data_IF_507342912198
#
_entry.id   IF_507342912198
#
_cell.length_a   1.000
_cell.length_b   1.000
_cell.length_c   1.000
_cell.angle_alpha   90.00
_cell.angle_beta   90.00
_cell.angle_gamma   90.00
#
_symmetry.space_group_name_H-M   'P 1'
#
loop_
_entity.id
_entity.type
_entity.pdbx_description
1 polymer ?
#
# COMPACT_ATOMS: atom_id res chain seq x y z
N UNK A 1 -6.88 30.48 12.22
CA UNK A 1 -7.13 29.74 12.86
C UNK A 1 -6.11 28.90 13.77
N UNK A 2 -6.20 29.50 14.62
CA UNK A 2 -4.87 28.91 15.79
C UNK A 2 -5.40 27.81 16.16
N UNK A 3 -4.22 26.65 15.98
CA UNK A 3 -4.28 25.73 17.31
C UNK A 3 -3.00 25.69 18.11
N UNK A 4 -3.00 26.02 19.89
CA UNK A 4 -2.15 26.03 20.45
C UNK A 4 -2.07 24.52 21.39
N UNK A 5 -1.27 23.98 22.13
CA UNK A 5 -0.38 23.00 22.77
C UNK A 5 -0.21 21.76 22.67
N UNK A 6 0.80 21.17 22.30
CA UNK A 6 1.29 20.93 23.43
C UNK A 6 1.14 19.99 24.43
N UNK A 7 1.80 18.75 24.16
CA UNK A 7 2.15 17.81 24.94
C UNK A 7 3.50 17.39 25.40
N UNK A 8 3.84 17.13 26.39
CA UNK A 8 5.42 17.47 26.38
C UNK A 8 5.33 15.44 27.48
N UNK A 9 5.53 14.51 26.87
CA UNK A 9 6.00 13.44 27.88
C UNK A 9 7.10 13.24 27.85
N UNK A 10 7.39 13.22 29.44
CA UNK A 10 8.47 13.29 30.71
C UNK A 10 8.75 12.05 30.29
N UNK A 11 10.17 11.51 29.94
CA UNK A 11 10.66 9.97 30.38
C UNK A 11 11.37 9.78 31.31
N UNK A 12 10.98 8.77 32.39
CA UNK A 12 11.67 8.10 33.34
C UNK A 12 12.78 7.87 33.52
N UNK A 13 13.83 8.14 33.55
CA UNK A 13 15.19 7.52 33.69
C UNK A 13 15.60 6.35 34.81
N UNK A 14 15.52 5.27 33.87
CA UNK A 14 15.59 3.69 34.57
C UNK A 14 17.51 3.99 34.86
N UNK A 15 17.72 3.82 36.49
CA UNK A 15 19.24 3.32 36.79
C UNK A 15 19.39 2.46 36.75
N UNK A 16 20.63 1.52 36.13
CA UNK A 16 21.46 0.28 36.66
C UNK A 16 21.73 0.69 38.17
N UNK A 17 21.09 -0.65 38.27
CA UNK A 17 21.75 -1.66 39.73
C UNK A 17 22.59 -3.08 39.20
N UNK A 18 23.66 -3.01 39.57
CA UNK A 18 24.29 -4.31 39.60
C UNK A 18 23.48 -5.38 40.48
N UNK A 19 23.39 -6.33 40.52
CA UNK A 19 23.58 -7.46 41.41
C UNK A 19 23.60 -8.48 41.52
N UNK A 20 24.79 -9.65 41.47
CA UNK A 20 25.38 -10.78 41.66
C UNK A 20 24.56 -11.66 42.90
N UNK A 21 23.73 -12.26 42.36
CA UNK A 21 23.11 -13.44 43.39
C UNK A 21 22.33 -14.82 43.25
N UNK A 22 23.60 -15.54 43.58
CA UNK A 22 23.15 -16.72 43.09
C UNK A 22 22.31 -17.40 43.95
N UNK A 23 21.03 -17.70 43.20
CA UNK A 23 19.60 -18.42 44.15
C UNK A 23 19.48 -19.77 43.72
N UNK A 24 19.80 -20.82 44.61
CA UNK A 24 19.31 -22.10 44.52
C UNK A 24 17.87 -22.15 44.30
N UNK A 25 17.26 -22.74 43.24
CA UNK A 25 15.93 -23.19 43.09
C UNK A 25 15.72 -24.88 43.42
N UNK A 26 14.50 -24.54 44.98
CA UNK A 26 14.01 -26.15 44.63
C UNK A 26 12.78 -26.33 43.38
N UNK A 27 12.97 -27.23 43.30
CA UNK A 27 11.80 -27.55 42.34
C UNK A 27 10.79 -28.25 42.89
N UNK A 28 9.54 -27.07 42.90
CA UNK A 28 8.67 -27.62 43.32
C UNK A 28 7.68 -28.12 41.93
N UNK A 29 7.48 -29.73 41.59
CA UNK A 29 6.29 -29.94 40.75
C UNK A 29 4.96 -29.18 41.36
N UNK A 30 4.51 -28.22 40.98
CA UNK A 30 2.76 -27.97 40.49
C UNK A 30 2.64 -28.72 39.68
N UNK A 31 1.60 -29.39 39.61
CA UNK A 31 0.47 -30.26 38.72
C UNK A 31 -0.20 -28.98 37.81
N UNK A 32 0.33 -28.70 36.78
CA UNK A 32 -0.25 -27.93 35.87
C UNK A 32 -1.63 -28.59 34.92
N UNK A 33 -3.01 -28.46 35.95
CA UNK A 33 -3.98 -28.11 35.45
C UNK A 33 -4.24 -27.80 34.07
N UNK A 34 -3.77 -28.69 32.65
CA UNK A 34 -4.11 -28.08 31.12
C UNK A 34 -5.49 -28.47 31.14
N UNK A 35 -5.50 -26.59 31.25
CA UNK A 35 -6.49 -26.33 30.31
C UNK A 35 -6.53 -26.29 28.72
N UNK A 36 -7.34 -27.10 27.75
CA UNK A 36 -7.00 -27.67 26.75
C UNK A 36 -6.52 -26.39 25.87
N UNK A 37 -5.69 -26.57 25.01
CA UNK A 37 -5.14 -25.81 24.29
C UNK A 37 -6.00 -25.55 23.18
N UNK A 38 -6.82 -24.79 23.37
CA UNK A 38 -8.10 -24.33 22.08
C UNK A 38 -6.95 -24.31 20.85
N UNK A 39 -6.84 -24.94 20.23
CA UNK A 39 -6.07 -24.75 18.81
C UNK A 39 -6.79 -23.80 18.28
N UNK A 40 -6.25 -22.78 17.97
CA UNK A 40 -6.56 -21.85 17.19
C UNK A 40 -7.00 -21.73 15.87
N UNK A 41 -8.09 -21.87 15.44
CA UNK A 41 -8.26 -22.35 14.38
C UNK A 41 -7.72 -21.55 13.23
N UNK A 42 -6.93 -22.29 12.06
CA UNK A 42 -5.90 -21.75 11.22
C UNK A 42 -6.83 -21.06 10.44
N UNK A 43 -6.59 -19.62 10.08
CA UNK A 43 -7.16 -18.73 9.67
C UNK A 43 -7.56 -19.55 8.06
N UNK A 44 -9.17 -19.18 8.01
CA UNK A 44 -9.58 -20.02 6.38
C UNK A 44 -8.86 -19.85 5.11
N UNK A 45 -8.00 -20.63 4.21
CA UNK A 45 -7.28 -19.99 3.34
C UNK A 45 -8.23 -19.32 2.16
N UNK A 46 -9.00 -18.98 2.81
CA UNK A 46 -10.31 -18.71 1.60
C UNK A 46 -10.69 -17.21 2.22
N UNK A 47 -9.95 -16.84 3.10
CA UNK A 47 -10.50 -15.77 3.92
C UNK A 47 -9.88 -14.03 4.35
N UNK A 48 -8.78 -13.96 3.36
CA UNK A 48 -8.45 -12.30 3.51
C UNK A 48 -8.94 -11.55 2.39
N UNK A 49 -9.34 -10.07 2.84
CA UNK A 49 -9.45 -9.52 1.83
C UNK A 49 -8.56 -8.11 2.08
N UNK A 50 -8.21 -7.36 0.71
CA UNK A 50 -7.39 -6.20 0.72
C UNK A 50 -8.51 -5.12 0.79
N UNK A 51 -8.64 -4.10 1.54
CA UNK A 51 -9.18 -2.91 1.64
C UNK A 51 -8.33 -1.42 1.56
N UNK A 52 -8.79 -0.41 1.39
CA UNK A 52 -8.52 0.51 0.73
C UNK A 52 -9.32 1.79 2.12
N UNK A 53 -8.53 2.63 2.51
CA UNK A 53 -9.34 3.43 3.70
C UNK A 53 -9.51 5.00 2.86
N UNK A 54 -10.95 5.28 2.90
CA UNK A 54 -11.38 6.31 2.08
C UNK A 54 -12.31 7.15 2.99
N UNK A 55 -11.98 8.14 3.82
CA UNK A 55 -12.35 9.23 4.69
C UNK A 55 -12.30 7.66 6.23
N UNK A 56 -13.44 7.90 6.44
CA UNK A 56 -13.81 6.62 7.41
C UNK A 56 -14.25 5.45 7.43
N UNK A 57 -14.67 5.16 6.18
CA UNK A 57 -14.88 3.94 5.41
C UNK A 57 -13.60 2.86 4.95
N UNK A 58 -14.09 1.63 4.98
CA UNK A 58 -13.07 0.76 4.28
C UNK A 58 -13.87 0.22 3.15
N UNK A 59 -13.12 0.31 1.84
CA UNK A 59 -13.83 0.08 0.61
C UNK A 59 -12.62 -0.71 0.02
N UNK A 60 -13.14 -1.99 -0.56
CA UNK A 60 -12.75 -3.28 -1.68
C UNK A 60 -11.91 -2.52 -2.29
N UNK A 61 -10.41 -3.08 -2.68
CA UNK A 61 -9.39 -2.90 -3.28
C UNK A 61 -9.76 -2.98 -4.48
N UNK A 62 -10.83 -3.59 -4.80
CA UNK A 62 -10.93 -4.70 -5.97
C UNK A 62 -11.87 -3.12 -7.02
N UNK A 63 -12.76 -2.47 -6.32
CA UNK A 63 -13.42 -0.83 -6.50
C UNK A 63 -12.73 -0.13 -6.40
N UNK A 64 -11.62 0.02 -6.21
CA UNK A 64 -10.78 0.86 -6.60
C UNK A 64 -9.54 0.79 -7.39
N UNK A 65 -9.35 -0.73 -7.72
CA UNK A 65 -8.58 -0.55 -8.99
C UNK A 65 -9.58 -0.43 -10.20
N UNK A 66 -10.77 -0.76 -10.00
CA UNK A 66 -11.43 -0.64 -10.99
C UNK A 66 -11.92 0.81 -11.70
N UNK A 67 -11.94 1.81 -10.75
CA UNK A 67 -12.46 3.09 -10.88
C UNK A 67 -11.31 3.79 -11.52
N UNK A 68 -9.82 3.16 -11.71
CA UNK A 68 -8.37 3.99 -11.60
C UNK A 68 -8.29 2.98 -13.33
N UNK A 69 -8.13 2.20 -13.50
CA UNK A 69 -7.45 1.26 -14.84
C UNK A 69 -8.63 2.19 -16.00
N UNK A 70 -7.65 3.08 -16.75
CA UNK A 70 -8.33 3.27 -18.00
C UNK A 70 -8.81 2.35 -18.76
N UNK A 71 -10.16 2.94 -19.16
CA UNK A 71 -11.04 1.85 -20.29
C UNK A 71 -9.66 1.80 -21.70
N UNK A 72 -8.74 0.91 -21.84
CA UNK A 72 -8.33 1.46 -22.91
C UNK A 72 -8.34 0.01 -23.73
N UNK A 73 -10.00 -0.12 -23.65
CA UNK A 73 -10.38 -1.38 -24.32
C UNK A 73 -12.11 -0.10 -24.50
N UNK A 74 -12.23 -0.06 -25.76
CA UNK A 74 -13.20 0.17 -26.26
C UNK A 74 -13.98 -1.14 -26.45
N UNK A 75 -13.93 -2.03 -26.04
CA UNK A 75 -14.11 -4.00 -26.22
C UNK A 75 -14.26 -3.91 -24.81
N UNK A 76 -15.72 -3.86 -24.06
CA UNK A 76 -16.06 -4.81 -23.04
C UNK A 76 -15.32 -5.90 -22.76
N UNK A 77 -14.63 -6.17 -21.73
CA UNK A 77 -14.30 -7.37 -21.50
C UNK A 77 -15.30 -8.30 -21.37
N UNK A 78 -15.40 -9.70 -22.12
CA UNK A 78 -16.16 -10.54 -22.30
C UNK A 78 -16.28 -11.19 -20.39
N UNK A 79 -17.63 -11.18 -20.11
CA UNK A 79 -17.78 -11.63 -18.85
C UNK A 79 -17.30 -13.34 -18.57
N UNK A 80 -16.02 -13.16 -17.93
CA UNK A 80 -15.47 -14.38 -17.43
C UNK A 80 -13.84 -14.39 -17.48
N UNK A 81 -13.11 -12.84 -18.66
CA UNK A 81 -11.93 -12.82 -18.67
C UNK A 81 -11.54 -11.61 -17.34
N UNK A 82 -11.66 -11.72 -16.39
CA UNK A 82 -11.40 -10.18 -15.71
C UNK A 82 -9.60 -10.84 -15.03
N UNK A 83 -8.97 -10.23 -15.55
CA UNK A 83 -7.53 -10.04 -15.63
C UNK A 83 -7.29 -8.22 -15.48
N UNK A 84 -7.07 -7.53 -14.63
CA UNK A 84 -6.87 -6.16 -14.09
C UNK A 84 -5.09 -6.71 -14.42
N UNK A 85 -4.78 -6.09 -15.23
CA UNK A 85 -3.55 -6.26 -15.91
C UNK A 85 -3.05 -4.63 -16.07
N UNK A 86 -2.50 -4.17 -15.10
CA UNK A 86 -1.96 -2.70 -15.56
C UNK A 86 -1.53 -2.13 -17.05
N UNK A 87 -0.50 -3.27 -17.38
CA UNK A 87 0.07 -2.75 -18.37
C UNK A 87 0.10 -3.92 -19.79
N UNK A 88 -0.63 -3.47 -20.56
CA UNK A 88 -1.14 -4.45 -22.14
C UNK A 88 -0.01 -4.79 -22.76
N UNK A 89 0.04 -5.74 -23.26
CA UNK A 89 1.54 -6.23 -24.58
C UNK A 89 1.64 -4.75 -25.50
N UNK A 90 1.17 -3.79 -25.78
CA UNK A 90 1.51 -3.04 -26.73
C UNK A 90 1.58 -1.66 -26.42
N UNK A 91 1.22 -1.35 -24.49
CA UNK A 91 1.91 -0.82 -24.22
C UNK A 91 3.12 -1.33 -23.62
N UNK A 92 3.41 -2.35 -23.25
CA UNK A 92 4.70 -3.12 -22.90
C UNK A 92 5.50 -2.43 -24.06
N UNK A 93 5.35 -2.48 -25.11
CA UNK A 93 6.46 -2.72 -25.98
C UNK A 93 6.60 -0.99 -26.58
N UNK A 94 5.71 -0.40 -26.26
CA UNK A 94 6.15 0.94 -26.24
C UNK A 94 6.81 1.91 -25.14
N UNK A 95 6.72 1.12 -24.39
CA UNK A 95 7.44 1.33 -22.89
C UNK A 95 8.60 0.75 -23.28
N UNK A 96 8.99 0.07 -23.19
CA UNK A 96 10.49 -0.70 -23.54
C UNK A 96 11.25 -0.78 -24.71
N UNK A 97 10.27 -0.83 -25.04
CA UNK A 97 11.06 -1.23 -26.89
C UNK A 97 11.38 -0.18 -27.56
N UNK A 98 10.28 0.56 -27.47
CA UNK A 98 10.34 2.23 -28.50
C UNK A 98 10.57 3.41 -26.92
N UNK A 99 10.40 2.98 -25.82
CA UNK A 99 11.01 3.77 -25.04
C UNK A 99 10.28 5.53 -24.92
N UNK A 100 9.02 5.44 -24.71
CA UNK A 100 7.55 6.32 -25.35
C UNK A 100 7.51 6.35 -23.53
N UNK A 101 8.37 7.30 -22.95
CA UNK A 101 7.92 7.79 -21.74
C UNK A 101 6.49 8.24 -21.18
N UNK A 102 6.06 8.99 -22.07
CA UNK A 102 4.57 9.51 -21.78
C UNK A 102 3.32 8.26 -22.25
N UNK A 103 4.09 7.43 -22.21
CA UNK A 103 2.69 5.78 -22.85
C UNK A 103 2.06 5.87 -21.24
N UNK A 104 0.59 5.78 -21.05
CA UNK A 104 0.00 5.86 -19.75
C UNK A 104 -0.40 4.76 -19.60
N UNK A 105 -0.27 4.69 -18.13
CA UNK A 105 -1.00 3.13 -17.79
C UNK A 105 -1.88 3.24 -16.58
N UNK A 106 -2.27 3.92 -15.89
CA UNK A 106 -3.42 4.65 -15.27
C UNK A 106 -3.58 6.06 -14.99
N UNK A 107 -4.63 6.31 -14.68
CA UNK A 107 -5.12 7.93 -14.21
C UNK A 107 -5.89 7.82 -13.21
N UNK A 108 -5.24 9.35 -11.89
CA UNK A 108 -6.09 8.93 -11.21
C UNK A 108 -6.15 10.70 -10.62
N UNK A 109 -7.08 10.62 -9.73
CA UNK A 109 -7.32 12.67 -9.82
C UNK A 109 -6.86 13.23 -8.12
N UNK A 110 -6.54 13.81 -7.86
CA UNK A 110 -6.23 14.77 -6.52
C UNK A 110 -7.10 15.98 -6.66
N UNK A 111 -7.71 16.25 -5.58
CA UNK A 111 -8.06 17.77 -5.61
C UNK A 111 -6.91 19.02 -4.40
N UNK A 112 -6.77 19.39 -4.57
CA UNK A 112 -5.68 20.48 -3.38
C UNK A 112 -5.97 21.50 -3.88
N UNK A 113 -6.47 22.26 -4.56
CA UNK A 113 -7.01 23.64 -4.73
C UNK A 113 -8.58 23.79 -5.19
N UNK A 114 -9.05 23.16 -4.84
CA UNK A 114 -10.40 23.29 -4.72
C UNK A 114 -11.19 22.68 -6.48
N UNK A 115 -10.11 22.55 -7.23
CA UNK A 115 -10.16 21.53 -8.30
C UNK A 115 -9.39 19.94 -8.94
N UNK A 116 -10.42 19.68 -9.47
CA UNK A 116 -9.20 17.82 -9.70
C UNK A 116 -8.27 17.95 -10.96
N UNK A 117 -7.35 17.61 -10.31
CA UNK A 117 -5.78 17.31 -11.08
C UNK A 117 -5.71 16.23 -10.97
N UNK A 118 -5.58 15.78 -12.81
CA UNK A 118 -4.81 14.35 -13.43
C UNK A 118 -3.59 14.18 -12.70
N UNK A 119 -3.63 13.15 -12.13
CA UNK A 119 -2.02 12.19 -11.52
C UNK A 119 -2.21 11.43 -12.34
N UNK A 120 -1.09 10.70 -13.29
CA UNK A 120 -0.91 9.79 -14.52
C UNK A 120 0.51 8.83 -14.10
N UNK A 121 0.14 7.69 -13.81
CA UNK A 121 1.20 6.84 -14.14
C UNK A 121 1.08 6.99 -15.76
N UNK A 122 2.83 7.01 -15.78
CA UNK A 122 3.40 7.03 -16.98
C UNK A 122 4.74 5.89 -17.31
N UNK A 123 4.89 5.25 -18.63
CA UNK A 123 5.90 4.76 -18.71
C UNK A 123 6.96 5.40 -17.62
N UNK A 124 7.71 6.75 -18.39
CA UNK A 124 8.64 7.36 -17.30
C UNK A 124 9.89 7.23 -17.70
N UNK A 125 10.82 7.45 -16.28
CA UNK A 125 12.56 7.22 -16.64
C UNK A 125 12.90 6.33 -15.45
N UNK A 126 13.96 5.31 -15.87
CA UNK A 126 14.21 4.49 -15.30
C UNK A 126 15.26 5.58 -14.36
N UNK A 127 15.94 4.52 -12.87
CA UNK A 127 17.26 5.19 -12.31
C UNK A 127 16.70 5.67 -11.05
N UNK A 128 18.16 6.39 -10.64
CA UNK A 128 17.83 6.79 -9.30
C UNK A 128 16.97 8.00 -8.85
N UNK A 129 17.16 9.05 -10.43
CA UNK A 129 16.53 10.32 -10.64
C UNK A 129 15.51 10.17 -11.85
N UNK A 130 14.65 8.92 -11.75
CA UNK A 130 13.89 8.51 -12.75
C UNK A 130 12.66 9.07 -12.50
N UNK A 131 11.35 8.43 -13.32
CA UNK A 131 9.91 8.67 -12.93
C UNK A 131 9.29 7.89 -13.51
N UNK A 132 7.87 7.99 -12.84
CA UNK A 132 6.46 6.60 -13.44
C UNK A 132 7.07 5.29 -13.05
N UNK A 133 6.68 4.48 -14.08
CA UNK A 133 6.66 3.33 -13.99
C UNK A 133 8.09 2.75 -14.06
N UNK A 134 8.38 2.89 -15.32
CA UNK A 134 9.73 2.44 -14.77
C UNK A 134 10.97 2.89 -13.66
N UNK A 135 11.02 3.90 -13.02
CA UNK A 135 11.56 4.65 -11.95
C UNK A 135 10.88 3.20 -10.55
N UNK A 136 9.76 3.53 -10.14
CA UNK A 136 9.01 2.54 -9.39
C UNK A 136 9.77 1.21 -9.40
N UNK A 137 9.36 0.45 -10.81
CA UNK A 137 10.17 -0.98 -10.95
C UNK A 137 11.67 -1.24 -10.67
N UNK A 138 12.01 0.03 -11.26
CA UNK A 138 13.63 0.26 -11.08
C UNK A 138 14.15 -0.11 -9.27
N UNK A 139 12.82 0.73 -8.41
CA UNK A 139 13.60 1.28 -7.19
C UNK A 139 12.44 0.71 -6.20
N UNK A 140 11.57 0.21 -6.27
CA UNK A 140 10.24 -0.41 -5.87
C UNK A 140 9.50 -2.36 -5.77
N UNK A 141 9.90 -2.14 -7.19
CA UNK A 141 9.46 -3.87 -7.64
C UNK A 141 9.53 -4.93 -5.77
N UNK A 142 10.83 -4.77 -6.09
CA UNK A 142 10.64 -5.38 -4.78
C UNK A 142 10.36 -5.43 -3.63
N UNK A 143 10.42 -4.04 -3.07
CA UNK A 143 9.64 -3.70 -2.05
C UNK A 143 7.86 -4.18 -1.87
N UNK A 144 6.82 -3.93 -3.46
CA UNK A 144 5.65 -4.38 -3.93
C UNK A 144 5.56 -5.76 -3.62
N UNK A 145 6.71 -6.36 -3.91
CA UNK A 145 6.52 -8.21 -4.40
C UNK A 145 6.72 -8.92 -2.85
N UNK A 146 7.31 -8.26 -2.26
CA UNK A 146 7.41 -8.51 -1.00
C UNK A 146 6.24 -8.32 0.09
N UNK A 147 5.33 -7.13 -0.20
CA UNK A 147 4.46 -6.66 0.33
C UNK A 147 2.98 -7.71 -0.31
N UNK A 148 3.10 -8.02 -1.48
CA UNK A 148 2.32 -8.75 -2.38
C UNK A 148 2.56 -10.58 -1.53
N UNK A 149 3.59 -10.75 -1.56
CA UNK A 149 4.27 -12.17 -1.11
C UNK A 149 3.65 -12.27 0.47
N UNK A 150 3.98 -11.18 1.38
CA UNK A 150 3.46 -10.90 2.58
C UNK A 150 2.10 -11.48 3.02
N UNK A 151 1.02 -10.79 2.08
CA UNK A 151 0.15 -10.63 2.41
C UNK A 151 -0.78 -11.95 1.78
N UNK A 152 -0.01 -12.74 0.46
CA UNK A 152 -1.07 -14.02 0.34
C UNK A 152 -0.24 -15.17 1.14
N UNK A 153 0.62 -14.77 2.15
CA UNK A 153 1.39 -15.62 3.38
C UNK A 153 0.33 -15.66 4.53
N UNK A 154 -0.14 -14.72 4.93
CA UNK A 154 -1.96 -14.70 5.33
C UNK A 154 -3.00 -14.81 5.13
N UNK A 155 -3.29 -15.59 3.55
CA UNK A 155 -3.87 -16.11 3.35
C UNK A 155 -5.31 -15.31 2.05
N UNK A 156 -4.19 -14.33 1.60
CA UNK A 156 -5.09 -13.68 0.64
C UNK A 156 -5.00 -14.18 -0.31
N UNK A 157 -5.91 -14.86 -1.26
CA UNK A 157 -6.02 -14.73 -2.71
C UNK A 157 -6.16 -13.39 -3.65
N UNK A 158 -4.73 -12.88 -4.27
CA UNK A 158 -5.42 -11.75 -4.71
C UNK A 158 -5.79 -11.58 -6.73
N UNK A 159 -5.92 -12.90 -6.78
CA UNK A 159 -6.55 -12.96 -8.04
C UNK A 159 -8.30 -12.77 -7.52
N UNK A 160 -8.60 -12.79 -6.82
CA UNK A 160 -10.39 -12.77 -6.54
C UNK A 160 -10.52 -11.07 -6.28
N UNK A 161 -9.53 -10.24 -6.59
CA UNK A 161 -9.54 -8.91 -6.15
C UNK A 161 -9.24 -8.18 -7.39
N UNK A 162 -8.96 -9.32 -8.51
CA UNK A 162 -7.96 -8.54 -10.07
C UNK A 162 -6.59 -8.15 -9.89
N UNK A 163 -6.07 -8.85 -8.51
CA UNK A 163 -4.29 -8.35 -8.37
C UNK A 163 -3.74 -9.39 -8.93
N UNK A 164 -3.13 -9.49 -10.20
CA UNK A 164 -2.69 -10.55 -10.68
C UNK A 164 -0.84 -10.51 -10.26
N UNK A 165 -0.47 -9.20 -10.30
CA UNK A 165 1.40 -8.59 -9.75
C UNK A 165 1.49 -7.73 -8.69
N UNK A 166 2.64 -7.23 -9.06
CA UNK A 166 3.20 -6.33 -7.85
C UNK A 166 3.14 -5.03 -8.35
N UNK A 167 2.68 -4.78 -9.73
CA UNK A 167 2.28 -3.60 -9.79
C UNK A 167 0.40 -3.40 -10.07
N UNK A 168 -0.18 -4.48 -10.28
CA UNK A 168 -1.49 -4.16 -9.89
C UNK A 168 -2.16 -3.97 -8.42
N UNK A 169 -1.34 -4.73 -7.52
CA UNK A 169 -0.92 -3.83 -6.48
C UNK A 169 -1.03 -2.46 -5.87
N UNK A 170 0.58 -2.19 -6.38
CA UNK A 170 0.69 -0.95 -6.78
C UNK A 170 -0.37 0.56 -7.33
N UNK A 171 -0.72 0.20 -8.03
CA UNK A 171 -1.55 0.74 -8.86
C UNK A 171 -3.04 1.31 -8.21
N UNK A 172 -3.27 -0.20 -7.63
CA UNK A 172 -4.88 0.19 -6.30
C UNK A 172 -4.26 1.12 -5.28
N UNK A 173 -3.48 0.83 -4.77
CA UNK A 173 -2.68 1.31 -3.57
C UNK A 173 -2.90 3.12 -4.08
N UNK A 174 -1.64 3.30 -5.31
CA UNK A 174 -1.24 4.69 -5.62
C UNK A 174 -2.85 5.40 -6.14
N UNK A 175 -3.63 5.13 -6.58
CA UNK A 175 -5.45 5.45 -6.83
C UNK A 175 -5.93 5.90 -5.09
N UNK A 176 -5.48 4.96 -4.36
CA UNK A 176 -6.27 5.26 -2.85
C UNK A 176 -4.71 6.23 -2.28
N UNK A 177 -3.70 6.61 -2.92
CA UNK A 177 -2.75 7.07 -1.81
C UNK A 177 -2.84 8.59 -2.45
N UNK A 178 -3.70 8.75 -3.82
CA UNK A 178 -3.80 10.08 -4.38
C UNK A 178 -5.24 10.46 -4.80
N UNK A 179 -6.37 9.80 -4.44
CA UNK A 179 -7.59 10.44 -4.35
C UNK A 179 -7.91 10.53 -3.05
N UNK A 180 -7.34 9.62 -1.98
CA UNK A 180 -7.95 9.55 -0.75
C UNK A 180 -6.58 9.47 0.39
N UNK A 181 -5.85 10.50 0.45
CA UNK A 181 -4.75 10.55 1.39
C UNK A 181 -4.79 10.56 2.73
N UNK A 182 -4.21 10.18 3.89
CA UNK A 182 -4.31 9.96 5.22
C UNK A 182 -3.71 11.52 5.52
N UNK A 183 -2.48 11.31 4.53
CA UNK A 183 -1.67 12.19 4.75
C UNK A 183 -1.08 13.12 3.44
N UNK A 184 -1.01 14.38 3.48
CA UNK A 184 -0.52 15.36 2.07
C UNK A 184 0.72 16.43 2.43
N UNK A 185 1.56 16.03 2.08
CA UNK A 185 2.89 17.12 2.35
C UNK A 185 2.99 17.85 0.76
N UNK A 186 3.68 18.63 0.66
CA UNK A 186 4.21 19.27 -0.80
C UNK A 186 5.86 20.55 -0.55
N UNK A 187 6.33 19.88 -1.36
CA UNK A 187 7.45 20.81 -1.70
C UNK A 187 7.25 21.93 -2.59
N UNK A 188 7.21 23.16 -2.70
CA UNK A 188 6.92 23.94 -3.37
C UNK A 188 7.93 24.48 -4.27
N UNK A 189 9.33 24.29 -3.93
CA UNK A 189 10.68 24.19 -4.61
C UNK A 189 10.71 23.36 -5.49
N UNK A 190 10.49 22.01 -5.33
CA UNK A 190 10.10 21.05 -6.63
C UNK A 190 8.92 20.79 -7.21
N UNK A 191 7.75 21.70 -6.90
CA UNK A 191 7.19 21.78 -7.55
C UNK A 191 6.49 20.22 -7.09
N UNK A 192 6.63 19.06 -6.28
CA UNK A 192 5.53 17.71 -5.80
C UNK A 192 4.72 18.16 -4.44
N UNK A 193 3.92 17.08 -4.77
CA UNK A 193 3.26 16.85 -3.73
C UNK A 193 3.26 15.26 -3.47
N UNK A 194 3.24 14.82 -1.79
CA UNK A 194 3.63 13.55 -1.54
C UNK A 194 1.72 13.28 -0.98
N UNK A 195 1.56 11.86 -0.80
CA UNK A 195 0.59 11.17 -0.01
C UNK A 195 0.83 10.26 0.74
N UNK A 196 0.19 9.79 1.54
CA UNK A 196 0.25 8.67 2.08
C UNK A 196 -0.52 7.96 2.91
N UNK A 197 -1.31 6.64 2.81
CA UNK A 197 -2.40 6.22 2.96
C UNK A 197 -2.18 4.39 3.53
N UNK A 198 -2.74 3.93 4.10
CA UNK A 198 -2.83 2.17 4.61
C UNK A 198 -3.78 1.81 4.23
N UNK A 199 -3.32 0.76 3.17
CA UNK A 199 -4.43 -0.61 2.79
C UNK A 199 -4.35 -1.74 4.25
N UNK A 200 -5.54 -1.91 3.92
CA UNK A 200 -5.83 -2.76 5.42
C UNK A 200 -6.30 -4.47 4.81
N UNK A 201 -5.47 -5.39 5.39
CA UNK A 201 -5.69 -6.88 4.67
C UNK A 201 -6.70 -7.39 6.10
N UNK A 202 -7.48 -7.87 5.78
CA UNK A 202 -8.66 -7.78 6.73
C UNK A 202 -9.14 -9.75 6.57
N UNK A 203 -9.60 -9.79 7.71
CA UNK A 203 -9.76 -11.62 7.38
C UNK A 203 -11.67 -11.59 7.05
N UNK A 204 -12.07 -11.96 5.63
CA UNK A 204 -13.02 -11.62 5.58
C UNK A 204 -14.31 -12.65 6.71
N UNK A 205 -13.98 -13.83 7.13
CA UNK A 205 -15.02 -14.48 8.48
C UNK A 205 -14.88 -13.63 9.93
N UNK A 206 -14.28 -12.76 9.57
CA UNK A 206 -13.89 -11.92 11.04
C UNK A 206 -13.26 -10.62 10.83
N UNK A 207 -14.08 -9.94 10.13
CA UNK A 207 -13.99 -8.05 9.44
C UNK A 207 -13.47 -7.28 10.42
N UNK A 208 -13.51 -7.68 12.01
CA UNK A 208 -12.87 -6.76 12.84
C UNK A 208 -10.95 -7.53 12.94
N UNK A 209 -10.94 -8.66 12.53
CA UNK A 209 -9.40 -9.03 12.52
C UNK A 209 -8.41 -8.26 11.16
N UNK A 210 -7.62 -7.13 11.66
CA UNK A 210 -6.87 -6.64 10.50
C UNK A 210 -5.76 -8.15 10.50
N UNK A 211 -5.32 -8.51 9.40
CA UNK A 211 -3.87 -9.33 9.71
C UNK A 211 -2.69 -8.94 9.02
N UNK A 212 -2.83 -7.74 8.48
CA UNK A 212 -1.65 -6.63 7.85
C UNK A 212 -1.69 -5.04 7.67
N UNK A 213 -1.25 -4.25 7.54
CA UNK A 213 -1.24 -3.12 7.32
C UNK A 213 -0.37 -2.65 6.45
N UNK A 214 -0.56 -2.57 5.12
CA UNK A 214 0.35 -1.92 4.08
C UNK A 214 0.14 -0.42 4.13
N UNK A 215 1.10 -0.26 4.68
CA UNK A 215 1.52 2.41 4.22
C UNK A 215 2.03 2.16 2.90
N UNK A 216 1.56 3.24 2.67
CA UNK A 216 1.99 3.14 1.03
C UNK A 216 2.50 4.52 0.67
N UNK A 217 3.06 5.44 0.52
CA UNK A 217 3.53 6.63 -0.20
C UNK A 217 3.73 6.87 -2.01
N UNK A 218 2.91 7.45 -2.12
CA UNK A 218 2.98 8.30 -3.70
C UNK A 218 3.07 9.59 -3.83
N UNK A 219 4.30 10.07 -4.83
CA UNK A 219 5.04 11.74 -4.49
C UNK A 219 4.87 11.75 -6.37
N UNK A 220 4.30 12.95 -6.69
CA UNK A 220 3.46 13.62 -7.97
C UNK A 220 3.86 14.92 -8.00
N UNK A 221 3.92 15.21 -8.94
CA UNK A 221 4.15 16.85 -9.78
C UNK A 221 3.24 17.37 -9.57
N UNK A 222 3.28 18.83 -9.20
CA UNK A 222 2.22 20.13 -9.19
C UNK A 222 2.33 20.49 -10.05
N UNK A 223 3.30 20.64 -11.34
CA UNK A 223 3.69 21.46 -12.46
C UNK A 223 3.23 20.68 -13.51
N UNK A 224 3.02 19.15 -13.92
CA UNK A 224 2.96 17.83 -14.97
C UNK A 224 1.78 16.89 -14.17
N UNK A 225 1.39 16.56 -14.90
CA UNK A 225 0.53 15.07 -14.47
C UNK A 225 1.30 13.60 -14.21
N UNK A 226 2.56 14.12 -13.34
CA UNK A 226 3.31 13.03 -13.69
C UNK A 226 3.36 12.32 -12.35
N UNK A 227 2.93 11.26 -12.20
CA UNK A 227 3.19 10.51 -11.00
C UNK A 227 4.67 10.23 -11.16
N UNK A 228 5.51 10.54 -9.64
CA UNK A 228 6.77 10.22 -9.79
C UNK A 228 7.44 8.74 -9.17
N UNK A 229 6.65 8.98 -8.14
CA UNK A 229 7.46 7.11 -7.47
C UNK A 229 5.72 7.08 -6.73
N UNK A 230 5.88 5.71 -5.91
CA UNK A 230 5.20 4.94 -5.02
C UNK A 230 5.75 4.02 -5.06
N UNK A 231 5.64 3.49 -3.37
CA UNK A 231 6.79 2.67 -2.55
C UNK A 231 5.72 2.05 -1.38
N UNK A 232 6.03 1.15 -0.51
CA UNK A 232 5.59 1.15 0.65
C UNK A 232 6.47 1.74 1.52
N UNK A 233 6.02 1.86 2.85
CA UNK A 233 6.62 2.64 3.50
C UNK A 233 6.46 2.50 5.16
N UNK A 234 7.09 2.54 5.92
CA UNK A 234 6.43 2.51 7.53
C UNK A 234 6.14 4.11 7.87
N UNK A 235 6.48 5.28 7.28
CA UNK A 235 6.37 6.27 7.40
C UNK A 235 5.12 7.05 7.82
N UNK A 236 4.12 7.52 8.52
CA UNK A 236 2.76 7.78 8.53
C UNK A 236 3.08 9.26 7.77
N UNK A 237 3.94 9.68 7.20
CA UNK A 237 4.20 11.42 6.70
C UNK A 237 5.14 11.52 5.19
N UNK A 238 5.21 11.72 4.72
CA UNK A 238 6.40 12.77 3.95
C UNK A 238 6.59 13.67 4.49
#
# INVERSE_FOLDING_TARGET
>A
MQWKSIVQMKTPARRARFGAGVAVVALAMTAISGAPARASDAPSADGARMYVKVGDNLVDLEDTIRTHEIDLHSTPASEGDRKARLINLSQWVSCYTFSIKDEVFAEYTHFWDGFGHDVRLKCGDGGTSGWGYRHIEDRHKEDWQSKLDQARAKGWNPAWQGVDSWDDLMAGAVGSVVSWPEYVGGNPTSQTKCGVTDLYLVDRDRPQVVLMIIRVAAVWATNSDRLITAYPTPKASC
#
